data_IF_031578692451
#
_entry.id   IF_031578692451
#
_cell.length_a   1.000
_cell.length_b   1.000
_cell.length_c   1.000
_cell.angle_alpha   90.00
_cell.angle_beta   90.00
_cell.angle_gamma   90.00
#
_symmetry.space_group_name_H-M   'P 1'
#
loop_
_entity.id
_entity.type
_entity.pdbx_description
1 polymer ?
#
# COMPACT_ATOMS: atom_id res chain seq x y z
N UNK A 1 32.25 9.60 17.87
CA UNK A 1 31.20 9.06 18.74
C UNK A 1 29.44 8.54 18.17
N UNK A 2 28.91 7.38 17.63
CA UNK A 2 28.16 7.24 16.54
C UNK A 2 27.01 7.24 17.71
N UNK A 3 26.16 7.98 17.15
CA UNK A 3 24.45 7.86 17.38
C UNK A 3 24.20 6.44 17.05
N UNK A 4 24.40 5.35 17.82
CA UNK A 4 23.69 4.33 17.77
C UNK A 4 22.13 4.87 17.36
N UNK A 5 20.94 5.11 16.44
CA UNK A 5 19.64 5.44 16.35
C UNK A 5 19.33 4.15 16.96
N UNK A 6 18.47 4.06 17.81
CA UNK A 6 17.60 2.92 18.08
C UNK A 6 16.12 3.00 17.47
N UNK A 7 16.44 2.80 15.92
CA UNK A 7 15.15 2.37 15.44
C UNK A 7 14.65 0.92 15.55
N UNK A 8 13.53 0.27 15.42
CA UNK A 8 12.88 -1.31 14.98
C UNK A 8 13.28 -1.60 13.43
N UNK A 9 12.73 -2.25 13.46
CA UNK A 9 12.80 -3.18 12.11
C UNK A 9 12.84 -2.38 11.32
N UNK A 10 13.22 -2.96 9.91
CA UNK A 10 13.55 -2.08 8.46
C UNK A 10 12.25 -2.13 7.75
N UNK A 11 11.18 -1.77 7.18
CA UNK A 11 10.24 -1.61 6.58
C UNK A 11 10.25 -1.71 5.41
N UNK A 12 10.69 -0.24 5.00
CA UNK A 12 11.08 0.05 3.39
C UNK A 12 12.29 1.52 3.42
N UNK A 13 12.62 1.04 1.89
CA UNK A 13 13.49 2.53 1.82
C UNK A 13 12.97 2.90 0.14
N UNK A 14 13.87 4.09 0.15
CA UNK A 14 13.29 4.95 -1.47
C UNK A 14 14.85 5.42 -1.73
N UNK A 15 14.94 4.85 -3.30
CA UNK A 15 15.99 5.87 -3.67
C UNK A 15 15.42 6.73 -4.78
N UNK A 16 16.12 7.59 -5.27
CA UNK A 16 15.58 8.22 -6.57
C UNK A 16 15.28 7.07 -7.64
N UNK A 17 14.17 7.44 -8.01
CA UNK A 17 13.18 6.89 -8.99
C UNK A 17 12.84 5.09 -9.07
N UNK A 18 12.59 5.36 -7.85
CA UNK A 18 11.43 3.81 -7.35
C UNK A 18 10.33 4.31 -7.05
N UNK A 19 9.55 3.66 -7.87
CA UNK A 19 7.94 4.42 -7.59
C UNK A 19 7.47 3.19 -6.27
N UNK A 20 8.02 1.84 -6.56
CA UNK A 20 7.19 0.87 -5.02
C UNK A 20 8.13 0.99 -3.44
N UNK A 21 9.18 1.92 -3.67
CA UNK A 21 10.38 1.46 -2.72
C UNK A 21 10.79 -0.01 -2.74
N UNK A 22 11.91 -0.62 -1.72
CA UNK A 22 12.62 -1.40 -1.46
C UNK A 22 12.67 -1.97 0.01
N UNK A 23 10.94 -2.87 -0.29
CA UNK A 23 10.48 -3.27 1.39
C UNK A 23 11.69 -4.38 1.97
N UNK A 24 11.40 -4.73 2.86
CA UNK A 24 11.66 -5.88 4.13
C UNK A 24 10.94 -6.70 3.19
N UNK A 25 11.43 -8.07 2.92
CA UNK A 25 11.27 -9.43 2.14
C UNK A 25 9.83 -10.05 3.10
N UNK A 26 9.87 -9.65 4.60
CA UNK A 26 8.93 -10.23 5.29
C UNK A 26 7.14 -9.52 5.48
N UNK A 27 7.45 -8.24 4.49
CA UNK A 27 6.13 -7.23 4.40
C UNK A 27 5.49 -7.41 3.13
N UNK A 28 4.82 -9.10 3.03
CA UNK A 28 4.38 -9.34 1.72
C UNK A 28 2.94 -9.13 1.57
N UNK A 29 2.35 -8.45 2.57
CA UNK A 29 1.06 -7.50 1.79
C UNK A 29 1.36 -6.37 1.75
N UNK A 30 2.08 -5.96 2.37
CA UNK A 30 2.78 -4.63 1.90
C UNK A 30 3.30 -4.31 0.32
N UNK A 31 4.27 -5.37 0.11
CA UNK A 31 4.91 -5.55 -1.02
C UNK A 31 3.35 -5.84 -2.02
N UNK A 32 2.53 -6.38 -2.00
CA UNK A 32 1.24 -6.89 -2.55
C UNK A 32 0.82 -4.91 -3.14
N UNK A 33 0.37 -4.70 -1.77
CA UNK A 33 -0.99 -3.36 -1.81
C UNK A 33 -0.08 -2.44 -2.82
N UNK A 34 1.85 -2.26 -2.43
CA UNK A 34 2.10 -1.32 -2.92
C UNK A 34 2.33 -1.24 -4.43
N UNK A 35 2.38 -2.97 -5.19
CA UNK A 35 3.15 -3.10 -6.47
C UNK A 35 1.35 -2.90 -6.91
N UNK A 36 0.38 -3.28 -6.55
CA UNK A 36 -1.21 -3.10 -6.80
C UNK A 36 -1.52 -1.88 -7.13
N UNK A 37 -1.48 -1.08 -6.42
CA UNK A 37 -1.83 0.57 -6.16
C UNK A 37 -0.92 1.39 -6.28
N UNK A 38 0.81 1.16 -6.61
CA UNK A 38 1.43 2.14 -7.22
C UNK A 38 2.46 2.05 -8.69
N UNK A 39 1.85 1.06 -9.30
CA UNK A 39 2.21 0.87 -10.52
C UNK A 39 2.78 1.25 -11.87
N UNK A 40 3.46 1.80 -12.52
CA UNK A 40 3.63 2.44 -13.70
C UNK A 40 2.25 2.35 -14.56
N UNK A 41 1.54 3.47 -14.79
CA UNK A 41 0.25 3.50 -15.71
C UNK A 41 -0.95 3.27 -14.45
N UNK A 42 -0.76 2.52 -13.24
CA UNK A 42 -1.92 2.94 -12.54
C UNK A 42 -1.40 3.11 -11.37
N UNK A 43 -1.69 4.50 -11.18
CA UNK A 43 -0.91 5.25 -10.15
C UNK A 43 -1.96 5.73 -8.98
N UNK A 44 -2.86 5.09 -8.04
CA UNK A 44 -4.13 5.46 -7.24
C UNK A 44 -3.21 6.44 -6.09
N UNK A 45 -2.01 5.64 -5.83
CA UNK A 45 -1.51 6.28 -4.67
C UNK A 45 0.40 6.18 -5.22
N UNK A 46 0.78 7.13 -4.34
CA UNK A 46 2.32 6.91 -4.35
C UNK A 46 2.50 6.54 -2.86
N UNK A 47 3.65 5.14 -2.87
CA UNK A 47 4.25 5.12 -1.68
C UNK A 47 5.03 5.95 -0.54
N UNK A 48 5.82 6.44 -1.54
CA UNK A 48 6.70 7.34 -0.85
C UNK A 48 6.12 8.68 0.20
N UNK A 49 4.95 9.32 -0.02
CA UNK A 49 4.09 9.83 0.40
C UNK A 49 3.36 10.12 1.08
N UNK A 50 2.69 8.47 1.19
CA UNK A 50 1.79 7.49 2.28
C UNK A 50 2.74 7.46 3.57
N UNK A 51 4.34 6.87 2.98
CA UNK A 51 5.16 6.44 4.15
C UNK A 51 5.43 7.87 5.28
N UNK A 52 5.78 8.96 4.47
CA UNK A 52 6.27 9.59 4.63
C UNK A 52 5.38 10.91 5.87
N UNK A 53 3.79 10.32 5.19
CA UNK A 53 2.75 11.33 5.82
C UNK A 53 2.52 10.05 7.04
N UNK A 54 3.10 9.05 7.53
CA UNK A 54 2.85 7.76 8.48
C UNK A 54 4.01 8.14 9.43
N UNK A 55 5.10 8.60 8.93
CA UNK A 55 6.23 9.29 9.61
C UNK A 55 6.00 10.71 10.57
N UNK A 56 5.46 11.66 9.78
CA UNK A 56 4.73 12.65 10.06
C UNK A 56 3.63 12.99 11.50
N UNK A 57 3.20 11.75 11.02
CA UNK A 57 2.15 11.11 12.50
C UNK A 57 2.64 9.98 13.35
N UNK A 58 3.51 10.19 13.93
CA UNK A 58 4.89 9.18 14.86
C UNK A 58 4.46 7.60 14.80
N UNK A 59 3.84 7.39 13.39
CA UNK A 59 3.39 5.65 13.18
C UNK A 59 4.56 5.15 12.82
N UNK A 60 5.77 5.80 11.87
CA UNK A 60 7.06 5.35 11.69
C UNK A 60 8.05 5.94 11.98
N UNK A 61 9.20 5.75 11.84
CA UNK A 61 10.61 6.48 11.76
C UNK A 61 11.20 6.47 10.56
N UNK A 62 11.34 8.07 10.38
CA UNK A 62 12.02 8.46 9.11
C UNK A 62 13.45 8.77 9.14
N UNK A 63 14.30 8.33 8.77
CA UNK A 63 15.99 8.27 8.10
C UNK A 63 16.48 8.69 7.07
N UNK A 64 17.13 10.26 6.65
CA UNK A 64 17.61 10.14 5.62
C UNK A 64 19.35 9.77 5.65
N UNK A 65 19.60 9.08 4.33
CA UNK A 65 21.25 9.12 4.04
C UNK A 65 21.62 9.46 3.10
N UNK A 66 22.67 10.57 3.38
CA UNK A 66 23.64 10.67 2.10
C UNK A 66 24.27 9.55 1.40
N UNK A 67 24.32 9.09 0.53
CA UNK A 67 24.56 8.39 -0.27
C UNK A 67 26.70 8.91 -0.92
N UNK A 68 27.48 8.37 -1.23
CA UNK A 68 28.35 8.36 -1.61
C UNK A 68 28.56 8.93 -2.98
N UNK A 69 27.42 8.81 -3.50
CA UNK A 69 27.44 9.26 -5.14
C UNK A 69 26.56 11.12 -5.10
N UNK A 70 26.36 11.09 -4.18
CA UNK A 70 25.49 12.60 -3.63
C UNK A 70 23.85 12.31 -3.27
N UNK A 71 23.11 11.14 -3.62
CA UNK A 71 21.86 10.86 -3.92
C UNK A 71 21.60 10.87 -2.34
N UNK A 72 20.21 10.57 -2.24
CA UNK A 72 19.39 10.72 -0.95
C UNK A 72 18.77 9.17 -0.80
N UNK A 73 19.23 8.19 -0.01
CA UNK A 73 17.90 7.05 0.13
C UNK A 73 17.24 7.86 1.58
N UNK A 74 16.52 7.79 1.68
CA UNK A 74 15.26 7.17 2.23
C UNK A 74 14.77 6.47 3.13
N UNK A 75 15.30 6.20 4.28
CA UNK A 75 14.60 4.90 4.98
C UNK A 75 13.69 5.00 6.08
N UNK A 76 12.43 3.86 6.42
CA UNK A 76 11.54 3.69 7.37
C UNK A 76 11.67 2.40 8.01
N UNK A 77 11.38 2.35 9.21
CA UNK A 77 11.14 1.52 10.35
C UNK A 77 10.55 1.44 10.80
N UNK A 78 10.04 0.58 11.71
CA UNK A 78 8.95 0.09 12.70
C UNK A 78 9.40 1.26 14.00
N UNK A 79 9.09 1.59 14.61
CA UNK A 79 8.66 1.99 16.27
C UNK A 79 9.59 1.17 17.16
N UNK A 80 11.07 0.91 17.80
CA UNK A 80 10.95 0.59 18.87
C UNK A 80 9.76 -0.31 19.44
N UNK A 81 9.52 0.13 20.45
CA UNK A 81 8.33 0.19 21.82
C UNK A 81 7.04 0.01 21.19
N UNK A 82 6.70 -0.67 19.38
CA UNK A 82 5.28 -0.95 19.54
C UNK A 82 5.40 -2.25 18.52
N UNK A 83 4.57 -3.09 18.74
CA UNK A 83 4.01 -4.11 18.23
C UNK A 83 4.13 -3.91 16.80
N UNK A 84 4.80 -4.45 16.14
CA UNK A 84 5.26 -4.72 14.42
C UNK A 84 4.01 -4.72 13.83
N UNK A 85 3.51 -6.01 14.11
CA UNK A 85 2.24 -6.64 13.22
C UNK A 85 0.66 -5.59 13.97
N UNK A 86 1.06 -4.60 14.65
CA UNK A 86 -0.06 -3.66 14.93
C UNK A 86 -0.17 -2.61 13.97
N UNK A 87 1.30 -1.87 14.09
CA UNK A 87 1.70 -1.03 13.29
C UNK A 87 1.33 -1.38 11.32
N UNK A 88 1.87 -2.50 11.48
CA UNK A 88 1.44 -2.84 9.80
C UNK A 88 0.63 -2.35 9.36
N UNK A 89 -0.49 -3.05 10.49
CA UNK A 89 -2.14 -2.95 10.05
C UNK A 89 -2.90 -1.81 10.34
N UNK A 90 -1.94 -0.96 11.20
CA UNK A 90 -2.71 0.55 10.93
C UNK A 90 -2.56 1.26 9.48
N UNK A 91 -0.73 0.57 8.98
CA UNK A 91 -0.52 0.98 7.93
C UNK A 91 -1.41 0.94 6.73
N UNK A 92 -1.73 -0.69 6.23
CA UNK A 92 -2.41 -1.41 5.82
C UNK A 92 -3.70 -0.57 5.46
N UNK A 93 -4.51 -0.26 7.00
CA UNK A 93 -5.89 0.26 6.92
C UNK A 93 -6.25 1.74 6.67
N UNK A 94 -5.02 2.18 6.25
CA UNK A 94 -4.47 3.74 6.54
C UNK A 94 -4.19 3.88 4.90
N UNK A 95 -3.72 2.85 4.01
CA UNK A 95 -3.49 3.27 2.35
C UNK A 95 -4.83 2.85 1.98
N UNK A 96 -5.33 1.63 2.47
CA UNK A 96 -6.68 1.04 1.75
C UNK A 96 -7.81 2.11 2.01
N UNK A 97 -8.21 3.04 3.05
CA UNK A 97 -8.54 4.06 3.21
C UNK A 97 -8.13 5.18 2.00
N UNK A 98 -7.33 5.56 2.26
CA UNK A 98 -6.95 6.61 1.67
C UNK A 98 -6.92 6.28 -0.38
N UNK A 99 -6.82 5.34 -0.57
CA UNK A 99 -7.58 4.68 -1.91
C UNK A 99 -8.51 4.41 -2.17
N UNK A 100 -9.87 4.06 -1.45
CA UNK A 100 -11.17 4.17 -1.58
C UNK A 100 -11.76 5.22 -1.82
N UNK A 101 -11.26 6.40 -1.51
CA UNK A 101 -11.56 7.35 -2.00
C UNK A 101 -11.14 8.08 -3.61
N UNK A 102 -10.66 7.12 -4.02
CA UNK A 102 -10.34 7.41 -5.23
C UNK A 102 -11.16 6.97 -6.39
N UNK A 103 -11.98 7.23 -7.07
CA UNK A 103 -12.57 6.70 -8.55
C UNK A 103 -11.91 5.48 -9.19
N UNK A 104 -10.81 6.16 -9.20
CA UNK A 104 -9.64 5.30 -10.22
C UNK A 104 -9.97 3.50 -10.15
N UNK A 105 -9.36 3.40 -8.46
CA UNK A 105 -9.90 2.23 -8.50
C UNK A 105 -11.15 1.13 -8.70
N UNK A 106 -12.32 1.94 -8.98
CA UNK A 106 -13.28 1.52 -8.74
C UNK A 106 -13.41 1.07 -10.69
N UNK A 107 -12.46 1.98 -11.72
CA UNK A 107 -12.46 2.10 -12.70
C UNK A 107 -11.40 0.77 -13.30
N UNK A 108 -10.35 0.44 -12.10
CA UNK A 108 -9.84 -0.51 -12.36
C UNK A 108 -10.29 -2.11 -11.82
N UNK A 109 -11.75 -2.11 -11.78
CA UNK A 109 -12.14 -3.10 -11.26
C UNK A 109 -11.48 -3.51 -9.86
N UNK A 110 -11.32 -2.90 -8.83
CA UNK A 110 -10.76 -3.15 -7.41
C UNK A 110 -11.67 -2.09 -6.65
N UNK A 111 -12.06 -2.87 -5.21
CA UNK A 111 -12.50 -1.89 -4.24
C UNK A 111 -12.27 -2.38 -3.18
N UNK A 112 -12.05 -1.57 -2.25
CA UNK A 112 -11.53 -1.45 -0.92
C UNK A 112 -12.79 -2.15 0.09
N UNK A 113 -13.00 -3.40 0.75
CA UNK A 113 -13.86 -4.10 1.46
C UNK A 113 -13.57 -4.09 2.86
N UNK A 114 -14.50 -3.68 3.72
CA UNK A 114 -14.44 -4.09 5.30
C UNK A 114 -14.52 -5.73 5.70
N UNK A 115 -13.64 -5.96 6.13
CA UNK A 115 -14.27 -7.69 6.41
C UNK A 115 -14.73 -7.23 7.71
N UNK A 116 -15.36 -8.71 8.46
CA UNK A 116 -16.53 -8.85 9.95
C UNK A 116 -15.47 -8.31 10.67
N UNK A 117 -14.26 -8.69 11.06
CA UNK A 117 -13.47 -8.19 12.35
C UNK A 117 -12.63 -6.83 11.81
N UNK A 118 -13.32 -5.69 10.89
CA UNK A 118 -13.07 -4.42 11.07
C UNK A 118 -11.64 -4.21 9.67
N UNK A 119 -11.17 -4.66 9.55
CA UNK A 119 -10.17 -5.19 8.53
C UNK A 119 -10.52 -4.98 7.28
N UNK A 120 -10.01 -3.56 6.79
CA UNK A 120 -9.56 -3.36 4.95
C UNK A 120 -9.19 -4.59 4.18
N UNK A 121 -9.43 -4.91 3.00
CA UNK A 121 -8.20 -5.65 2.14
C UNK A 121 -8.59 -5.01 1.01
N UNK A 122 -8.21 -5.22 -0.34
CA UNK A 122 -8.50 -4.46 -1.63
C UNK A 122 -9.00 -5.85 -2.26
N UNK A 123 -10.23 -6.02 -2.88
CA UNK A 123 -10.70 -6.88 -3.53
C UNK A 123 -10.97 -6.54 -5.07
N UNK A 124 -10.57 -7.74 -5.88
CA UNK A 124 -11.39 -7.48 -7.35
C UNK A 124 -12.76 -8.01 -7.42
N UNK A 125 -13.18 -7.04 -8.10
CA UNK A 125 -14.44 -6.95 -8.44
C UNK A 125 -14.33 -7.86 -10.47
N UNK A 126 -15.35 -9.16 -9.70
CA UNK A 126 -15.76 -9.73 -10.75
C UNK A 126 -16.79 -9.94 -11.94
N UNK A 127 -16.44 -9.46 -12.61
CA UNK A 127 -18.12 -9.80 -13.46
C UNK A 127 -18.75 -10.71 -13.32
N UNK A 128 -19.97 -10.55 -12.68
CA UNK A 128 -21.09 -11.46 -12.85
C UNK A 128 -21.37 -11.67 -14.10
N UNK A 129 -21.10 -13.62 -14.92
CA UNK A 129 -21.57 -13.32 -15.90
C UNK A 129 -22.92 -14.13 -15.91
N UNK A 130 -24.00 -13.06 -15.42
CA UNK A 130 -25.49 -13.05 -15.30
C UNK A 130 -25.93 -11.89 -16.55
N UNK A 131 -25.63 -12.58 -17.70
CA UNK A 131 -27.09 -11.73 -18.77
C UNK A 131 -25.97 -12.21 -20.25
N UNK A 132 -25.95 -13.38 -20.64
CA UNK A 132 -25.84 -13.79 -22.01
C UNK A 132 -26.32 -15.42 -22.56
N UNK A 133 -27.90 -15.44 -21.62
CA UNK A 133 -28.94 -16.61 -21.74
C UNK A 133 -29.81 -16.18 -21.33
N UNK A 134 -31.02 -15.02 -22.01
CA UNK A 134 -31.59 -14.80 -21.49
C UNK A 134 -32.22 -14.14 -22.70
N UNK A 135 -31.97 -14.11 -23.76
CA UNK A 135 -32.86 -13.95 -25.31
C UNK A 135 -32.71 -14.99 -26.18
N UNK A 136 -33.57 -16.48 -25.50
CA UNK A 136 -34.16 -16.65 -26.64
C UNK A 136 -35.41 -15.53 -26.22
N UNK A 137 -35.70 -14.96 -27.23
CA UNK A 137 -37.03 -14.32 -26.90
C UNK A 137 -37.82 -15.46 -27.10
N UNK A 138 -39.04 -15.58 -27.00
CA UNK A 138 -40.67 -16.51 -27.18
C UNK A 138 -40.41 -15.52 -28.76
N UNK A 139 -40.71 -16.05 -29.96
CA UNK A 139 -41.39 -16.23 -30.86
C UNK A 139 -42.60 -16.92 -30.59
N UNK A 140 -44.00 -16.53 -30.07
CA UNK A 140 -44.88 -17.71 -30.54
C UNK A 140 -45.10 -16.94 -31.75
N UNK A 141 -45.55 -17.86 -32.55
CA UNK A 141 -46.30 -18.64 -33.84
C UNK A 141 -46.23 -19.56 -34.28
#
# INVERSE_FOLDING_TARGET
MEEKFKFGDFLVSFRRSEAAGVHNEKEVELIEICNRLGRPGFKVFDPFVAYSRLAERNLLEKVKIKNLDGSWTIFFFYPIDKKQSEIRRQIINWILYEVSKDNRLFLNRMAVVISNDGRLKLACIKRSHKNSLKRKRNCLN
#
